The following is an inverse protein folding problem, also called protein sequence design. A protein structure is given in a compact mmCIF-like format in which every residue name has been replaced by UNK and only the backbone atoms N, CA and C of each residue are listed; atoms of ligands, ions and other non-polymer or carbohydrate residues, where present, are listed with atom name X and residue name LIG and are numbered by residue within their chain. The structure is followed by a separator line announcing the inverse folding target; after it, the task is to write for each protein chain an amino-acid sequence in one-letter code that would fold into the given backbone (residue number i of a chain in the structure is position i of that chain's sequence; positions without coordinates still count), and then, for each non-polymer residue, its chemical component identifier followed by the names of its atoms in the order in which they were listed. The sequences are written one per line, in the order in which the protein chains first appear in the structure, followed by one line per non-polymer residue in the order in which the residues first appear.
data_IF_759832283188
#
_entry.id   IF_759832283188
#
_cell.length_a   1.000
_cell.length_b   1.000
_cell.length_c   1.000
_cell.angle_alpha   90.00
_cell.angle_beta   90.00
_cell.angle_gamma   90.00
#
_symmetry.space_group_name_H-M   'P 1'
#
loop_
_entity.id
_entity.type
_entity.pdbx_description
1 polymer ?
#
# COMPACT_ATOMS: atom_id res chain seq x y z
N UNK A 1 0.52 15.88 -19.97
CA UNK A 1 1.20 15.25 -18.95
C UNK A 1 2.21 14.07 -19.64
N UNK A 2 3.57 13.96 -19.04
CA UNK A 2 4.13 12.94 -19.46
C UNK A 2 4.38 11.75 -18.83
N UNK A 3 3.52 10.70 -18.60
CA UNK A 3 3.38 9.61 -17.91
C UNK A 3 4.84 8.81 -18.10
N UNK A 4 5.71 8.46 -17.29
CA UNK A 4 6.41 7.21 -17.78
C UNK A 4 6.09 5.96 -17.52
N UNK A 5 4.87 5.58 -16.67
CA UNK A 5 4.00 4.22 -17.04
C UNK A 5 3.33 4.29 -18.30
N UNK A 6 2.68 3.22 -18.13
CA UNK A 6 1.17 3.11 -18.50
C UNK A 6 0.06 2.54 -17.47
N UNK A 7 -0.84 2.70 -17.54
CA UNK A 7 -1.85 2.06 -16.34
C UNK A 7 -1.67 0.73 -16.65
N UNK A 8 -1.77 -0.02 -17.46
CA UNK A 8 -1.54 -1.13 -17.69
C UNK A 8 -0.06 -2.01 -16.51
N UNK A 9 1.05 -1.03 -16.95
CA UNK A 9 2.03 -1.19 -16.27
C UNK A 9 1.99 -1.39 -14.75
N UNK A 10 1.31 -0.19 -14.26
CA UNK A 10 1.22 0.28 -12.78
C UNK A 10 0.67 -1.41 -12.21
N UNK A 11 -0.51 -0.97 -12.98
CA UNK A 11 -0.90 -2.75 -12.72
C UNK A 11 -0.45 -3.92 -12.53
N UNK A 12 0.14 -4.05 -13.40
CA UNK A 12 1.12 -5.39 -13.20
C UNK A 12 2.30 -5.34 -11.94
N UNK A 13 2.48 -3.87 -12.28
CA UNK A 13 3.73 -3.83 -11.19
C UNK A 13 3.58 -4.19 -9.64
N UNK A 14 1.73 -3.79 -9.86
CA UNK A 14 1.04 -3.84 -8.45
C UNK A 14 0.61 -5.23 -7.87
N UNK A 15 0.26 -5.85 -9.20
CA UNK A 15 -0.07 -7.55 -9.06
C UNK A 15 1.28 -8.48 -8.52
N UNK A 16 2.55 -8.30 -9.11
CA UNK A 16 3.87 -8.41 -8.73
C UNK A 16 4.40 -8.37 -7.72
N UNK A 17 4.25 -7.12 -7.13
CA UNK A 17 3.96 -6.55 -5.80
C UNK A 17 3.10 -6.97 -4.86
N UNK A 18 1.83 -7.25 -4.59
CA UNK A 18 0.37 -8.14 -3.89
C UNK A 18 1.63 -9.67 -4.01
N UNK A 19 1.56 -10.04 -4.95
CA UNK A 19 2.03 -11.74 -4.96
C UNK A 19 3.47 -11.81 -4.17
N UNK A 20 4.37 -11.33 -4.67
CA UNK A 20 5.57 -10.68 -3.98
C UNK A 20 5.49 -10.74 -1.94
N UNK A 21 4.51 -10.08 -1.64
CA UNK A 21 4.27 -9.90 -0.13
C UNK A 21 3.09 -10.42 0.20
N UNK A 22 2.41 -11.53 -0.43
CA UNK A 22 1.22 -11.90 -0.03
C UNK A 22 0.11 -10.99 0.28
N UNK A 23 0.13 -10.55 -0.12
CA UNK A 23 -1.32 -9.19 0.05
C UNK A 23 -2.46 -9.81 -0.35
N UNK A 24 -3.47 -9.99 0.37
CA UNK A 24 -4.77 -10.46 0.30
C UNK A 24 -5.79 -9.15 -0.42
N UNK A 25 -6.83 -10.12 -1.16
CA UNK A 25 -7.39 -9.62 -2.05
C UNK A 25 -7.58 -9.37 -3.53
N UNK A 26 -8.07 -8.87 -4.23
CA UNK A 26 -8.35 -9.03 -5.87
C UNK A 26 -7.78 -8.03 -6.42
N UNK A 27 -7.05 -7.46 -7.24
CA UNK A 27 -7.53 -7.09 -8.53
C UNK A 27 -7.97 -7.00 -9.61
N UNK A 28 -9.01 -6.42 -9.74
CA UNK A 28 -9.72 -6.67 -11.61
C UNK A 28 -9.10 -6.59 -12.80
N UNK A 29 -9.02 -7.37 -13.88
CA UNK A 29 -8.73 -7.24 -14.81
C UNK A 29 -8.81 -6.16 -15.86
N UNK A 30 -9.92 -5.36 -15.05
CA UNK A 30 -10.24 -3.79 -15.72
C UNK A 30 -9.57 -3.08 -15.74
N UNK A 31 -8.46 -3.01 -15.84
CA UNK A 31 -7.74 -1.06 -15.85
C UNK A 31 -8.06 -0.32 -15.35
N UNK A 32 -9.63 0.12 -16.54
CA UNK A 32 -10.54 1.24 -15.77
C UNK A 32 -10.85 1.46 -14.09
N UNK A 33 -11.03 0.10 -13.76
CA UNK A 33 -12.06 -0.60 -12.47
C UNK A 33 -10.69 -0.18 -11.31
N UNK A 34 -9.48 -0.82 -12.18
CA UNK A 34 -8.50 -0.89 -11.16
C UNK A 34 -7.35 0.01 -10.88
N UNK A 35 -7.51 1.16 -11.91
CA UNK A 35 -6.34 1.76 -11.54
C UNK A 35 -6.67 3.44 -12.20
N UNK A 36 -6.29 4.49 -11.35
CA UNK A 36 -6.71 5.43 -10.96
C UNK A 36 -5.25 6.23 -11.19
N UNK A 37 -5.15 7.54 -12.18
CA UNK A 37 -3.95 8.13 -12.55
C UNK A 37 -4.18 9.53 -11.30
N UNK A 38 -3.24 10.00 -10.23
CA UNK A 38 -3.18 11.02 -10.02
C UNK A 38 -1.81 12.19 -9.86
N UNK A 39 -2.24 12.84 -10.80
CA UNK A 39 -1.11 13.82 -11.31
C UNK A 39 0.15 14.82 -10.04
N UNK A 40 -0.89 14.78 -9.03
CA UNK A 40 0.05 14.91 -7.51
C UNK A 40 -0.70 13.48 -6.11
N UNK A 41 0.07 13.13 -5.48
CA UNK A 41 -0.11 12.52 -4.42
C UNK A 41 0.65 12.71 -3.15
N UNK A 42 -0.22 13.06 -2.53
CA UNK A 42 0.23 13.16 -1.17
C UNK A 42 1.55 12.12 -0.32
N UNK A 43 2.92 12.37 -0.09
CA UNK A 43 3.90 11.59 0.11
C UNK A 43 4.76 11.59 -1.01
N UNK A 44 4.07 11.29 -2.27
CA UNK A 44 4.79 10.96 -3.59
C UNK A 44 5.33 12.28 -4.33
N UNK A 45 6.64 12.24 -4.76
CA UNK A 45 7.01 13.03 -5.46
C UNK A 45 6.83 12.99 -7.33
N UNK A 46 5.86 13.39 -7.48
CA UNK A 46 5.26 13.53 -8.49
C UNK A 46 3.82 12.89 -8.72
N UNK A 47 4.16 12.14 -10.18
CA UNK A 47 2.37 11.59 -10.77
C UNK A 47 2.45 10.36 -9.94
N UNK A 48 1.29 9.57 -9.68
CA UNK A 48 1.22 7.94 -9.03
C UNK A 48 0.28 7.77 -9.62
N UNK A 49 0.21 6.16 -9.60
CA UNK A 49 -0.83 5.58 -10.12
C UNK A 49 -1.48 4.85 -8.74
N UNK A 50 -2.76 4.92 -8.82
CA UNK A 50 -3.52 4.03 -7.35
C UNK A 50 -3.82 2.99 -7.73
N UNK A 51 -3.42 1.76 -7.68
CA UNK A 51 -4.22 0.59 -8.00
C UNK A 51 -5.06 0.00 -6.95
N UNK A 52 -6.75 -0.36 -7.04
CA UNK A 52 -7.30 -1.03 -6.10
C UNK A 52 -7.79 -2.51 -5.74
N UNK A 53 -7.38 -2.89 -4.79
CA UNK A 53 -7.16 -4.37 -4.34
C UNK A 53 -8.55 -4.02 -3.52
N UNK A 54 -9.66 -4.97 -4.07
CA UNK A 54 -11.05 -5.59 -3.30
C UNK A 54 -10.41 -6.90 -2.52
N UNK A 55 -10.76 -6.62 -0.62
CA UNK A 55 -10.61 -7.83 -0.28
C UNK A 55 -11.83 -8.30 -0.05
N UNK A 56 -12.26 -9.35 -0.86
CA UNK A 56 -13.65 -10.35 -0.45
C UNK A 56 -14.01 -10.38 1.11
N UNK A 57 -15.15 -9.58 1.39
CA UNK A 57 -15.50 -9.37 2.60
C UNK A 57 -15.59 -11.03 3.26
N UNK A 58 -14.72 -11.21 4.34
CA UNK A 58 -15.11 -12.54 5.13
C UNK A 58 -16.59 -11.88 6.16
N UNK A 59 -16.91 -12.97 6.74
CA UNK A 59 -18.67 -12.86 7.35
C UNK A 59 -18.30 -11.68 9.02
N UNK A 60 -16.90 -11.29 8.62
CA UNK A 60 -16.92 -10.61 10.59
C UNK A 60 -16.11 -9.20 10.43
N UNK A 61 -15.60 -8.87 8.78
CA UNK A 61 -14.73 -8.05 8.59
C UNK A 61 -15.77 -7.13 7.41
N UNK A 62 -15.47 -6.03 7.64
CA UNK A 62 -16.02 -5.20 6.75
C UNK A 62 -15.68 -5.24 5.50
N UNK A 63 -16.35 -4.36 4.05
CA UNK A 63 -16.13 -4.21 3.00
C UNK A 63 -14.79 -3.39 2.78
N UNK A 64 -13.29 -4.44 2.76
CA UNK A 64 -11.55 -4.06 3.04
C UNK A 64 -11.31 -4.26 1.48
N UNK A 65 -10.76 -2.60 1.20
CA UNK A 65 -10.19 -2.31 0.05
C UNK A 65 -8.74 -1.64 0.78
N UNK A 66 -8.12 -2.37 0.16
CA UNK A 66 -6.72 -1.65 0.51
C UNK A 66 -5.71 -1.03 -1.23
N UNK A 67 -5.72 -0.03 -1.52
CA UNK A 67 -4.99 0.81 -2.63
C UNK A 67 -3.32 0.64 -2.13
N UNK A 68 -2.78 0.15 -3.49
CA UNK A 68 -1.34 0.04 -3.66
C UNK A 68 -1.30 1.15 -4.67
N UNK A 69 0.00 2.23 -4.32
CA UNK A 69 0.35 3.20 -4.78
C UNK A 69 1.70 2.98 -5.41
N UNK A 70 1.67 3.02 -6.60
CA UNK A 70 2.75 2.89 -7.65
C UNK A 70 3.54 4.41 -7.95
N UNK A 71 4.71 4.51 -7.83
CA UNK A 71 5.67 6.01 -8.00
C UNK A 71 5.06 5.43 -9.55
N UNK A 72 5.18 6.43 -10.57
CA UNK A 72 5.01 6.67 -12.17
C UNK A 72 6.53 6.73 -12.04
N UNK A 73 7.19 7.93 -11.42
CA UNK A 73 8.52 8.66 -11.42
C UNK A 73 9.35 7.64 -11.95
N UNK A 74 9.22 6.53 -10.46
CA UNK A 74 10.29 5.46 -10.20
C UNK A 74 10.31 4.35 -10.46
N UNK A 75 8.92 3.59 -11.34
CA UNK A 75 8.54 2.64 -11.38
C UNK A 75 8.49 2.08 -10.51
N UNK A 76 8.21 1.70 -9.07
CA UNK A 76 7.99 0.78 -8.20
C UNK A 76 6.55 1.07 -7.16
N UNK A 77 6.26 0.46 -6.04
CA UNK A 77 5.17 0.40 -5.50
C UNK A 77 5.72 1.14 -4.29
N UNK A 78 5.18 2.41 -3.80
CA UNK A 78 5.57 3.51 -3.06
C UNK A 78 5.08 2.72 -1.70
N UNK A 79 4.11 2.56 -1.41
CA UNK A 79 3.39 2.22 -0.11
C UNK A 79 1.96 1.72 -0.42
N UNK A 80 1.18 1.16 0.54
CA UNK A 80 -0.20 0.45 0.60
C UNK A 80 -1.05 1.09 1.17
N UNK A 81 -1.89 1.64 1.10
CA UNK A 81 -3.03 2.74 2.08
C UNK A 81 -3.75 1.38 2.01
N UNK A 82 -4.08 1.18 3.64
CA UNK A 82 -4.94 0.48 3.87
C UNK A 82 -6.70 0.85 4.49
N UNK A 83 -7.53 -0.09 4.76
CA UNK A 83 -9.67 0.88 4.55
C UNK A 83 -9.04 2.15 5.78
N UNK A 84 -8.43 2.23 6.95
CA UNK A 84 -7.94 3.26 7.52
C UNK A 84 -7.20 4.32 7.18
N UNK A 85 -6.73 4.29 6.02
CA UNK A 85 -6.19 5.18 5.58
C UNK A 85 -4.68 5.33 5.77
N UNK A 86 -4.07 4.01 7.01
CA UNK A 86 -2.70 3.91 7.07
C UNK A 86 -1.80 3.27 6.11
N UNK A 87 -0.66 4.03 5.68
CA UNK A 87 0.11 3.55 4.72
C UNK A 87 1.42 2.58 5.49
N UNK A 88 1.39 1.37 4.75
CA UNK A 88 2.34 0.20 4.78
C UNK A 88 3.32 -0.04 4.18
N UNK A 89 4.36 0.02 4.35
CA UNK A 89 5.54 0.04 3.14
C UNK A 89 6.69 -1.57 3.18
N UNK A 90 5.49 -2.46 2.78
CA UNK A 90 6.13 -4.12 2.89
C UNK A 90 7.74 -4.56 2.27
N UNK A 91 7.95 -3.39 1.40
CA UNK A 91 9.55 -3.58 1.10
C UNK A 91 10.84 -2.72 1.90
N UNK A 92 10.24 -2.71 2.76
CA UNK A 92 11.40 -1.24 3.92
C UNK A 92 10.73 -2.74 4.97
N UNK A 93 11.96 -3.50 4.58
CA UNK A 93 12.41 -4.33 6.47
C UNK A 93 11.44 -3.74 7.44
N UNK A 94 11.12 -4.06 8.12
CA UNK A 94 11.02 -3.73 9.64
C UNK A 94 12.09 -3.00 10.71
N UNK A 95 12.74 -1.97 10.44
CA UNK A 95 13.74 -1.83 11.39
C UNK A 95 13.72 -1.77 12.82
N UNK A 96 12.15 -2.81 13.37
CA UNK A 96 11.83 -2.77 14.45
C UNK A 96 12.25 -3.84 15.27
N UNK A 97 13.73 -4.45 15.16
CA UNK A 97 14.32 -5.92 16.23
C UNK A 97 13.95 -5.06 17.39
N UNK A 98 13.01 -3.94 17.90
CA UNK A 98 13.21 -4.02 19.27
C UNK A 98 13.06 -4.83 20.06
N UNK A 99 14.67 -5.08 20.90
CA UNK A 99 14.65 -5.73 21.78
C UNK A 99 13.53 -6.22 22.80
N UNK A 100 13.20 -6.81 23.67
CA UNK A 100 11.83 -7.19 24.70
C UNK A 100 12.62 -6.21 26.19
N UNK A 101 13.31 -5.52 26.18
CA UNK A 101 13.73 -4.48 26.63
C UNK A 101 13.82 -3.02 26.62
N UNK A 102 12.93 -2.80 25.29
CA UNK A 102 12.85 -1.66 24.47
C UNK A 102 11.63 -1.39 24.78
N UNK A 103 10.76 -2.47 24.27
CA UNK A 103 9.10 -2.20 24.53
C UNK A 103 8.65 -2.72 25.80
N UNK A 104 9.05 -3.12 26.54
CA UNK A 104 8.86 -2.88 27.86
C UNK A 104 9.11 -1.46 28.16
N UNK A 105 10.10 -0.78 28.13
CA UNK A 105 10.60 0.66 28.31
C UNK A 105 9.74 1.76 27.88
N UNK A 106 8.71 1.26 26.43
CA UNK A 106 7.82 2.13 25.87
C UNK A 106 6.47 2.00 26.79
N UNK A 107 6.49 0.71 26.76
CA UNK A 107 4.98 0.16 27.53
C UNK A 107 4.84 0.88 28.76
N UNK A 108 5.93 0.75 29.84
CA UNK A 108 6.29 1.01 31.42
C UNK A 108 5.52 3.11 31.26
N UNK A 109 6.54 3.57 30.06
CA UNK A 109 6.18 4.62 29.88
C UNK A 109 4.96 5.39 29.29
N UNK A 110 3.53 4.57 29.60
CA UNK A 110 2.15 4.70 29.05
C UNK A 110 1.51 4.56 30.94
N UNK A 111 2.22 4.45 32.18
CA UNK A 111 1.57 3.57 33.05
C UNK A 111 1.56 4.92 34.04
N UNK A 112 2.27 5.82 34.18
CA UNK A 112 2.39 7.11 34.56
C UNK A 112 0.77 8.18 34.55
N UNK A 113 0.04 7.68 34.81
CA UNK A 113 -1.31 8.06 35.08
C UNK A 113 -2.16 7.90 36.37
#
# INVERSE_FOLDING_TARGET
MNTKLTASQAMEIAREYKQKYNLRGVIHDSVERSVKFYPSFYGIKGCAWLVLVDITPNIFEGDDEITIVVSDGDGVVDHVIDHNGISHYYHIPSNRDYTDEEFEAFADDENDE
#
